data_IF_410112280597
#
_entry.id   IF_410112280597
#
_cell.length_a   1.000
_cell.length_b   1.000
_cell.length_c   1.000
_cell.angle_alpha   90.00
_cell.angle_beta   90.00
_cell.angle_gamma   90.00
#
_symmetry.space_group_name_H-M   'P 1'
#
loop_
_entity.id
_entity.type
_entity.pdbx_description
1 polymer ?
#
# COMPACT_ATOMS: atom_id res chain seq x y z
N UNK A 1 4.07 10.68 20.66
CA UNK A 1 4.23 10.66 19.05
C UNK A 1 5.07 9.07 18.75
N UNK A 2 3.99 8.59 18.48
CA UNK A 2 3.93 7.36 18.21
C UNK A 2 4.62 7.09 16.43
N UNK A 3 5.86 7.28 15.90
CA UNK A 3 5.79 7.38 14.51
C UNK A 3 5.87 5.63 14.05
N UNK A 4 6.10 4.73 15.01
CA UNK A 4 6.79 3.14 14.74
C UNK A 4 5.44 2.64 14.91
N UNK A 5 4.17 2.85 15.32
CA UNK A 5 2.71 2.18 15.17
C UNK A 5 2.20 1.80 13.53
N UNK A 6 2.71 3.06 12.48
CA UNK A 6 2.21 3.31 11.32
C UNK A 6 3.23 2.72 10.26
N UNK A 7 4.85 2.51 10.80
CA UNK A 7 5.78 1.90 9.43
C UNK A 7 5.52 0.19 9.70
N UNK A 8 4.78 -0.34 9.42
CA UNK A 8 4.41 -1.77 9.53
C UNK A 8 4.59 -2.06 7.92
N UNK A 9 4.69 -1.14 7.08
CA UNK A 9 5.06 -0.99 5.78
C UNK A 9 5.84 -0.06 5.05
N UNK A 10 7.01 -0.48 4.97
CA UNK A 10 7.74 0.88 4.46
C UNK A 10 7.32 1.48 2.84
N UNK A 11 7.75 3.05 2.69
CA UNK A 11 6.98 3.60 1.65
C UNK A 11 6.85 2.81 0.30
N UNK A 12 8.31 1.86 0.24
CA UNK A 12 8.52 0.32 -0.59
C UNK A 12 7.40 -0.67 -1.07
N UNK A 13 6.66 -0.84 0.23
CA UNK A 13 5.96 -2.25 -0.01
C UNK A 13 4.54 -1.54 0.17
N UNK A 14 4.40 -0.64 0.28
CA UNK A 14 3.00 0.20 -0.35
C UNK A 14 3.16 0.66 -2.02
N UNK A 15 3.73 1.09 -2.53
CA UNK A 15 3.96 0.84 -3.83
C UNK A 15 4.22 -0.49 -4.71
N UNK A 16 4.99 -1.42 -4.15
CA UNK A 16 4.83 -2.59 -4.63
C UNK A 16 2.94 -3.46 -4.09
N UNK A 17 2.86 -3.23 -3.58
CA UNK A 17 1.14 -3.30 -3.40
C UNK A 17 0.64 -2.95 -4.24
N UNK A 18 0.76 -1.58 -4.82
CA UNK A 18 -0.47 -1.11 -5.42
C UNK A 18 0.06 -1.57 -7.04
N UNK A 19 1.55 -2.02 -6.97
CA UNK A 19 2.20 -2.66 -8.50
C UNK A 19 1.72 -4.33 -8.55
N UNK A 20 1.62 -4.48 -7.57
CA UNK A 20 0.75 -6.01 -7.47
C UNK A 20 -0.53 -5.54 -8.19
N UNK A 21 -1.27 -4.92 -7.38
CA UNK A 21 -2.96 -4.92 -7.75
C UNK A 21 -2.88 -4.23 -9.39
N UNK A 22 -2.32 -3.27 -9.78
CA UNK A 22 -1.90 -2.73 -11.16
C UNK A 22 -1.90 -3.84 -12.33
N UNK A 23 -1.09 -4.57 -11.65
CA UNK A 23 -0.68 -6.31 -12.61
C UNK A 23 -1.67 -7.25 -12.38
N UNK A 24 -3.23 -6.29 -11.76
CA UNK A 24 -4.38 -7.50 -12.07
C UNK A 24 -4.50 -8.56 -10.51
N UNK A 25 -3.38 -8.31 -9.68
CA UNK A 25 -3.52 -9.15 -8.54
C UNK A 25 -4.77 -8.37 -7.72
N UNK A 26 -5.52 -9.52 -7.37
CA UNK A 26 -7.06 -9.51 -6.48
C UNK A 26 -5.99 -8.57 -5.31
N UNK A 27 -6.93 -7.17 -4.93
CA UNK A 27 -6.60 -6.70 -3.78
C UNK A 27 -6.45 -7.18 -2.51
N UNK A 28 -6.69 -8.86 -2.23
CA UNK A 28 -7.14 -9.75 -0.96
C UNK A 28 -5.57 -10.75 -1.00
N UNK A 29 -5.27 -11.07 -2.49
CA UNK A 29 -3.88 -11.55 -2.28
C UNK A 29 -2.81 -10.58 -2.28
N UNK A 30 -2.91 -9.41 -2.94
CA UNK A 30 -2.01 -8.50 -2.56
C UNK A 30 -1.67 -7.83 -1.06
N UNK A 31 -2.89 -8.00 -0.10
CA UNK A 31 -2.57 -7.60 1.31
C UNK A 31 -2.54 -8.86 1.85
N UNK A 32 -3.18 -9.73 1.72
CA UNK A 32 -1.78 -10.81 2.37
C UNK A 32 -0.53 -10.67 2.34
N UNK A 33 -0.47 -10.82 0.58
CA UNK A 33 1.52 -10.41 0.98
C UNK A 33 2.15 -9.85 1.13
N UNK A 34 1.60 -8.54 1.84
CA UNK A 34 1.39 -6.93 2.46
C UNK A 34 1.70 -7.67 3.71
N UNK A 35 1.14 -8.45 3.91
CA UNK A 35 0.14 -8.71 5.73
C UNK A 35 -0.16 -7.36 6.42
N UNK A 36 -0.99 -7.29 5.97
CA UNK A 36 -1.75 -6.22 5.98
C UNK A 36 -3.50 -6.72 5.74
N UNK A 37 -4.48 -5.99 6.85
CA UNK A 37 -5.79 -5.97 6.35
C UNK A 37 -6.38 -5.50 5.11
N UNK A 38 -6.85 -5.94 4.20
CA UNK A 38 -8.04 -5.63 2.87
C UNK A 38 -8.10 -4.07 3.24
N UNK A 39 -9.01 -3.90 3.92
CA UNK A 39 -9.13 -2.34 4.31
C UNK A 39 -7.90 -1.15 4.72
N UNK A 40 -7.07 -1.77 5.06
CA UNK A 40 -5.52 -0.94 5.30
C UNK A 40 -4.99 -1.29 3.60
N UNK A 41 -4.90 -2.21 3.03
CA UNK A 41 -4.85 -1.89 1.40
C UNK A 41 -5.57 -1.28 0.76
N UNK A 42 -6.74 -1.06 1.04
CA UNK A 42 -7.56 -0.15 0.17
C UNK A 42 -7.37 1.38 0.18
N UNK A 43 -6.86 1.61 2.06
CA UNK A 43 -6.69 2.97 2.30
C UNK A 43 -5.85 3.26 1.70
N UNK A 44 -4.43 2.21 1.53
CA UNK A 44 -2.97 2.94 1.08
C UNK A 44 -3.31 2.81 -0.62
N UNK A 45 -4.13 1.81 -1.07
CA UNK A 45 -4.20 2.55 -2.64
C UNK A 45 -5.50 3.48 -3.22
N UNK A 46 -5.90 3.94 -2.22
CA UNK A 46 -6.89 5.28 -2.67
C UNK A 46 -5.93 6.38 -2.37
N UNK A 47 -4.97 6.59 -1.58
CA UNK A 47 -3.87 7.22 -1.39
C UNK A 47 -2.80 7.51 -2.28
N UNK A 48 -2.54 6.41 -2.68
CA UNK A 48 -1.54 6.03 -3.80
C UNK A 48 -2.00 6.36 -4.98
N UNK A 49 -3.58 6.42 -5.84
CA UNK A 49 -4.08 6.93 -6.74
C UNK A 49 -4.68 8.69 -6.60
N UNK A 50 -4.96 8.80 -5.33
CA UNK A 50 -5.67 10.16 -5.16
C UNK A 50 -4.04 11.45 -4.69
N UNK A 51 -3.03 10.46 -4.65
CA UNK A 51 -1.63 11.24 -4.27
C UNK A 51 -0.96 11.04 -5.11
N UNK A 52 -1.28 11.20 -6.63
CA UNK A 52 -0.06 10.83 -7.88
C UNK A 52 0.96 11.68 -8.20
N UNK A 53 0.99 12.88 -7.22
CA UNK A 53 1.77 13.78 -7.22
C UNK A 53 3.48 14.05 -6.70
N UNK A 54 3.45 13.12 -5.48
CA UNK A 54 4.77 12.74 -4.94
C UNK A 54 5.28 11.66 -4.43
N UNK A 55 5.88 10.92 -5.03
CA UNK A 55 6.77 9.93 -4.49
C UNK A 55 7.48 9.97 -5.84
N UNK A 56 8.17 10.92 -6.38
CA UNK A 56 10.09 11.06 -6.74
C UNK A 56 10.47 10.91 -5.28
N UNK A 57 12.12 10.40 -5.75
CA UNK A 57 12.84 10.15 -6.12
C UNK A 57 12.93 8.37 -6.13
#
# INVERSE_FOLDING_TARGET
MNVHKNARLTLAGRALLAERVAGGWPVTAAALAAAVSTWTAHAWLQRHWQGGERQAP
#
